data_IF_471215752269
#
_entry.id   IF_471215752269
#
_cell.length_a   1.000
_cell.length_b   1.000
_cell.length_c   1.000
_cell.angle_alpha   90.00
_cell.angle_beta   90.00
_cell.angle_gamma   90.00
#
_symmetry.space_group_name_H-M   'P 1'
#
loop_
_entity.id
_entity.type
_entity.pdbx_description
1 polymer ?
#
# COMPACT_ATOMS: atom_id res chain seq x y z
N UNK A 1 -1.91 20.02 21.13
CA UNK A 1 -2.07 18.79 21.81
C UNK A 1 -0.47 17.76 21.74
N UNK A 2 0.02 16.82 23.10
CA UNK A 2 0.90 16.40 22.57
C UNK A 2 0.75 15.19 23.62
N UNK A 3 1.22 13.50 22.28
CA UNK A 3 0.80 12.58 22.91
C UNK A 3 1.80 11.87 22.22
N UNK A 4 1.70 10.58 23.29
CA UNK A 4 2.26 9.43 22.54
C UNK A 4 1.24 8.30 22.77
N UNK A 5 0.86 7.41 21.52
CA UNK A 5 0.35 6.46 21.26
C UNK A 5 0.97 4.96 21.07
N UNK A 6 0.54 4.11 21.61
CA UNK A 6 1.19 2.56 20.88
C UNK A 6 0.18 1.84 20.28
N UNK A 7 0.65 1.68 19.22
CA UNK A 7 0.14 0.67 18.29
C UNK A 7 -0.27 -0.84 19.04
N UNK A 8 -1.64 -1.43 18.48
CA UNK A 8 -1.90 -2.43 19.26
C UNK A 8 -0.65 -3.44 18.81
N UNK A 9 -0.03 -4.29 19.92
CA UNK A 9 0.59 -5.28 19.79
C UNK A 9 0.06 -6.74 18.78
N UNK A 10 0.45 -6.69 17.53
CA UNK A 10 -0.06 -7.73 16.33
C UNK A 10 0.20 -8.60 16.68
N UNK A 11 -0.33 -9.27 17.69
CA UNK A 11 -0.64 -10.83 18.16
C UNK A 11 -0.56 -11.52 16.76
N UNK A 12 -0.80 -11.25 15.78
CA UNK A 12 -1.13 -11.85 13.90
C UNK A 12 0.23 -12.50 13.92
N UNK A 13 1.49 -12.36 14.43
CA UNK A 13 2.77 -12.41 14.11
C UNK A 13 2.81 -14.57 14.09
N UNK A 14 1.97 -14.39 15.43
CA UNK A 14 2.30 -16.33 15.46
C UNK A 14 1.84 -16.44 14.22
N UNK A 15 0.93 -16.11 13.62
CA UNK A 15 0.35 -16.76 11.99
C UNK A 15 1.46 -17.46 11.48
N UNK A 16 2.44 -16.77 10.96
CA UNK A 16 3.06 -17.40 9.85
C UNK A 16 4.36 -17.76 10.96
N UNK A 17 4.49 -17.71 11.98
CA UNK A 17 5.07 -18.87 12.89
C UNK A 17 4.73 -19.93 12.97
N UNK A 18 3.42 -20.03 12.53
CA UNK A 18 2.80 -21.57 12.62
C UNK A 18 1.99 -21.99 11.67
N UNK A 19 2.55 -21.31 10.05
CA UNK A 19 2.17 -21.08 8.78
C UNK A 19 3.06 -21.01 7.72
N UNK A 20 4.59 -21.01 8.65
CA UNK A 20 5.61 -21.52 7.81
C UNK A 20 5.15 -22.62 6.53
N UNK A 21 5.29 -22.19 5.33
CA UNK A 21 4.95 -22.97 4.19
C UNK A 21 5.76 -24.29 4.07
N UNK A 22 5.61 -25.15 4.97
CA UNK A 22 6.44 -26.80 4.89
C UNK A 22 6.84 -26.41 3.51
N UNK A 23 7.58 -26.36 2.93
CA UNK A 23 8.26 -26.61 1.33
C UNK A 23 8.88 -28.00 1.70
N UNK A 24 8.06 -28.91 1.06
CA UNK A 24 8.35 -30.18 1.13
C UNK A 24 9.30 -31.00 0.45
N UNK A 25 10.93 -30.33 1.10
CA UNK A 25 12.27 -30.37 0.49
C UNK A 25 12.81 -31.47 1.24
N UNK A 26 12.93 -32.11 -0.11
CA UNK A 26 13.68 -33.91 0.09
C UNK A 26 12.66 -34.79 0.30
N UNK A 27 12.53 -35.40 -1.13
CA UNK A 27 11.85 -36.48 -0.98
C UNK A 27 10.61 -36.80 -2.20
N UNK A 28 9.80 -35.63 -2.55
CA UNK A 28 8.32 -35.24 -3.16
C UNK A 28 8.76 -35.09 -4.63
N UNK A 29 9.67 -33.86 -4.39
CA UNK A 29 9.63 -33.07 -5.84
C UNK A 29 11.18 -33.93 -6.89
N UNK A 30 12.15 -34.52 -5.98
CA UNK A 30 13.07 -34.83 -6.45
C UNK A 30 12.33 -36.78 -7.45
N UNK A 31 11.26 -36.89 -6.76
CA UNK A 31 10.65 -37.96 -7.26
C UNK A 31 9.48 -37.57 -8.32
N UNK A 32 8.82 -36.84 -8.45
CA UNK A 32 8.22 -36.19 -8.93
C UNK A 32 8.04 -34.68 -9.47
N UNK A 33 8.47 -34.41 -10.87
CA UNK A 33 8.57 -33.24 -11.41
C UNK A 33 7.29 -32.47 -11.68
N UNK A 34 7.39 -31.07 -11.66
CA UNK A 34 6.13 -30.25 -11.38
C UNK A 34 5.30 -30.69 -12.52
N UNK A 35 3.78 -30.70 -11.86
CA UNK A 35 3.05 -31.35 -12.76
C UNK A 35 2.77 -30.77 -14.51
N UNK A 36 2.79 -30.14 -14.56
CA UNK A 36 3.18 -29.80 -16.04
C UNK A 36 4.06 -29.88 -16.84
N UNK A 37 5.15 -30.43 -16.47
CA UNK A 37 6.20 -30.79 -17.27
C UNK A 37 5.94 -32.42 -17.98
N UNK A 38 5.70 -33.15 -17.32
CA UNK A 38 5.43 -34.53 -17.72
C UNK A 38 4.22 -35.08 -17.49
N UNK A 39 2.84 -35.39 -18.24
CA UNK A 39 1.93 -35.82 -17.84
C UNK A 39 2.42 -37.28 -17.79
N UNK A 40 2.95 -37.80 -18.42
CA UNK A 40 3.15 -39.28 -18.60
C UNK A 40 3.96 -40.22 -17.73
N UNK A 41 4.66 -39.47 -16.85
CA UNK A 41 4.67 -40.18 -15.43
C UNK A 41 4.26 -40.40 -14.76
N UNK A 42 2.81 -39.97 -14.29
CA UNK A 42 1.58 -40.33 -13.85
C UNK A 42 1.16 -41.45 -14.33
N UNK A 43 0.77 -41.65 -15.07
CA UNK A 43 0.06 -43.08 -16.03
C UNK A 43 1.04 -43.92 -16.13
N UNK A 44 2.69 -43.60 -15.92
CA UNK A 44 3.40 -45.02 -16.21
C UNK A 44 3.26 -45.20 -14.62
N UNK A 45 3.08 -44.30 -13.56
CA UNK A 45 3.02 -44.77 -12.16
C UNK A 45 2.15 -45.56 -11.69
N UNK A 46 1.31 -44.98 -12.37
CA UNK A 46 -0.53 -45.72 -12.01
C UNK A 46 -0.55 -47.40 -12.63
N UNK A 47 0.20 -47.23 -13.80
CA UNK A 47 0.33 -48.68 -14.30
C UNK A 47 1.42 -49.50 -13.69
N UNK A 48 2.40 -48.95 -13.49
CA UNK A 48 3.14 -50.19 -12.61
C UNK A 48 2.87 -50.49 -11.18
N UNK A 49 2.16 -49.78 -10.40
CA UNK A 49 1.32 -50.17 -8.92
C UNK A 49 0.01 -50.31 -9.00
N UNK A 50 -0.70 -50.46 -10.45
CA UNK A 50 -1.67 -51.34 -10.40
C UNK A 50 -2.96 -50.44 -9.81
N UNK A 51 -2.96 -49.18 -9.95
CA UNK A 51 -3.70 -47.65 -9.58
C UNK A 51 -4.45 -47.77 -10.84
N UNK A 52 -5.90 -48.17 -10.46
CA UNK A 52 -7.30 -48.22 -11.16
C UNK A 52 -7.77 -47.01 -11.47
N UNK A 53 -7.71 -46.10 -10.22
CA UNK A 53 -8.66 -45.05 -9.72
C UNK A 53 -7.87 -43.91 -9.38
N UNK A 54 -8.74 -42.63 -9.16
CA UNK A 54 -8.08 -41.56 -9.29
C UNK A 54 -7.86 -41.52 -7.57
N UNK A 55 -9.09 -42.07 -6.73
CA UNK A 55 -8.39 -42.05 -5.66
C UNK A 55 -7.52 -42.82 -4.88
N UNK A 56 -7.18 -44.10 -5.60
CA UNK A 56 -5.87 -44.82 -5.59
C UNK A 56 -4.72 -44.17 -5.66
N UNK A 57 -4.76 -43.10 -6.83
CA UNK A 57 -3.58 -42.35 -6.95
C UNK A 57 -3.44 -41.37 -5.89
N UNK A 58 -4.55 -40.69 -5.84
CA UNK A 58 -4.56 -39.70 -4.02
C UNK A 58 -3.48 -40.76 -2.64
N UNK A 59 -4.39 -41.78 -2.36
CA UNK A 59 -4.11 -42.54 -1.35
C UNK A 59 -2.12 -43.18 -1.69
N UNK A 60 -1.80 -43.36 -2.50
CA UNK A 60 -0.93 -43.85 -2.94
C UNK A 60 0.39 -42.47 -3.23
N UNK A 61 -0.20 -41.74 -3.56
CA UNK A 61 0.89 -40.19 -3.44
C UNK A 61 0.97 -39.48 -1.90
N UNK A 62 -0.02 -39.79 -0.92
CA UNK A 62 -0.38 -39.73 -0.08
C UNK A 62 0.47 -40.17 0.91
N UNK A 63 0.73 -41.61 0.77
CA UNK A 63 0.91 -42.81 0.97
C UNK A 63 2.77 -42.51 1.11
N UNK A 64 3.31 -41.84 0.07
CA UNK A 64 4.84 -41.71 -0.27
C UNK A 64 5.63 -40.31 0.43
N UNK A 65 4.15 -39.08 0.96
CA UNK A 65 4.91 -38.11 1.29
C UNK A 65 4.91 -38.69 2.77
N UNK A 66 3.49 -39.28 3.21
CA UNK A 66 4.23 -39.88 5.00
C UNK A 66 4.70 -40.91 4.82
N UNK A 67 4.87 -41.82 4.21
CA UNK A 67 6.24 -42.90 3.91
C UNK A 67 7.55 -42.37 3.62
N UNK A 68 7.98 -41.41 3.06
CA UNK A 68 9.34 -40.92 3.14
C UNK A 68 9.45 -39.37 3.75
N UNK A 69 8.75 -38.99 4.40
CA UNK A 69 9.05 -37.65 5.16
C UNK A 69 9.86 -38.14 6.53
N UNK A 70 10.91 -37.79 6.40
CA UNK A 70 11.68 -37.60 7.42
C UNK A 70 11.30 -36.20 7.44
N UNK A 71 11.94 -35.26 9.30
CA UNK A 71 11.55 -34.18 9.45
C UNK A 71 11.66 -33.94 8.90
N UNK A 72 10.17 -32.85 8.36
CA UNK A 72 10.55 -31.92 7.21
C UNK A 72 10.67 -30.36 7.62
N UNK A 73 12.13 -29.81 7.11
CA UNK A 73 12.89 -28.77 7.22
C UNK A 73 12.22 -27.61 6.43
N UNK A 74 11.87 -26.80 6.81
CA UNK A 74 11.12 -25.37 6.55
C UNK A 74 12.51 -24.91 5.92
N UNK A 75 12.70 -24.75 4.58
CA UNK A 75 13.97 -24.14 3.82
C UNK A 75 14.20 -22.74 3.91
N UNK A 76 13.45 -21.93 4.40
CA UNK A 76 13.05 -20.76 4.35
C UNK A 76 12.20 -19.92 5.15
N UNK A 77 12.85 -20.20 6.79
CA UNK A 77 11.87 -19.85 8.04
C UNK A 77 11.93 -18.29 8.89
N UNK A 78 10.69 -18.28 9.33
CA UNK A 78 10.74 -17.00 9.63
C UNK A 78 11.31 -17.49 11.28
N UNK A 79 12.28 -16.91 11.78
CA UNK A 79 11.95 -16.66 12.89
C UNK A 79 12.17 -15.65 13.91
N UNK A 80 11.87 -15.88 14.85
CA UNK A 80 11.35 -14.60 16.14
C UNK A 80 12.96 -13.57 16.00
N UNK A 81 12.74 -12.39 16.81
CA UNK A 81 13.90 -11.47 17.39
C UNK A 81 12.75 -11.31 19.01
N UNK A 82 13.77 -11.83 19.78
CA UNK A 82 13.08 -11.84 21.21
C UNK A 82 13.30 -10.14 21.76
N UNK A 83 14.03 -9.47 21.13
CA UNK A 83 14.15 -7.74 21.58
C UNK A 83 13.09 -6.95 21.21
N UNK A 84 11.98 -8.12 20.36
CA UNK A 84 11.24 -6.47 19.93
C UNK A 84 10.24 -6.27 20.57
N UNK A 85 10.12 -5.03 20.69
CA UNK A 85 9.15 -3.60 21.45
C UNK A 85 7.62 -3.37 20.35
N UNK A 86 6.86 -2.63 21.26
CA UNK A 86 5.96 -1.94 20.58
C UNK A 86 6.35 -0.76 20.14
N UNK A 87 5.72 -0.72 18.77
CA UNK A 87 5.86 0.16 17.88
C UNK A 87 5.20 1.37 18.36
N UNK A 88 5.30 2.63 18.16
CA UNK A 88 4.79 4.09 19.33
C UNK A 88 5.12 5.04 17.82
N UNK A 89 3.58 5.71 18.11
CA UNK A 89 3.39 6.96 17.69
C UNK A 89 3.36 8.88 18.51
N UNK A 90 4.61 9.23 18.61
CA UNK A 90 4.26 10.80 19.01
C UNK A 90 4.01 11.98 18.13
N UNK A 91 2.64 12.20 18.91
CA UNK A 91 2.10 13.35 17.82
C UNK A 91 1.88 14.65 18.81
N UNK A 92 2.08 15.77 17.92
CA UNK A 92 1.95 16.73 17.99
C UNK A 92 0.98 17.75 16.85
N UNK A 93 0.05 18.31 17.94
CA UNK A 93 -0.99 19.29 17.10
C UNK A 93 -0.95 20.58 17.57
N UNK A 94 -1.04 21.78 16.98
CA UNK A 94 -1.16 22.87 17.32
C UNK A 94 -2.37 23.80 15.93
N UNK A 95 -3.34 23.91 17.26
CA UNK A 95 -4.11 24.74 16.19
C UNK A 95 -5.02 26.23 16.28
N UNK A 96 -5.31 26.98 15.84
CA UNK A 96 -5.45 28.47 16.01
C UNK A 96 -7.29 28.19 15.26
N UNK A 97 -8.45 29.22 15.74
CA UNK A 97 -9.13 29.41 14.87
C UNK A 97 -9.51 30.71 15.43
N UNK A 98 -10.16 31.15 14.42
CA UNK A 98 -11.53 32.45 14.56
C UNK A 98 -12.29 33.06 13.87
N UNK A 99 -12.75 33.32 14.20
CA UNK A 99 -14.43 34.02 13.35
C UNK A 99 -13.70 36.21 13.18
N UNK A 100 -13.31 35.85 11.90
CA UNK A 100 -13.36 37.61 11.27
C UNK A 100 -14.41 38.38 11.16
N UNK A 101 -15.72 37.55 10.78
CA UNK A 101 -15.95 38.46 10.59
C UNK A 101 -17.85 37.54 10.69
N UNK A 102 -19.31 38.26 11.24
CA UNK A 102 -20.37 37.44 11.46
C UNK A 102 -20.28 36.11 10.59
N UNK A 103 -20.72 35.06 11.08
CA UNK A 103 -20.75 33.84 10.41
C UNK A 103 -19.65 33.25 9.31
N UNK A 104 -18.33 33.82 9.38
CA UNK A 104 -17.02 33.81 8.49
C UNK A 104 -15.95 32.97 9.27
N UNK A 105 -15.58 31.77 10.06
CA UNK A 105 -13.96 31.88 10.60
C UNK A 105 -13.09 31.06 9.59
N UNK A 106 -11.81 31.31 10.06
CA UNK A 106 -11.02 30.87 9.34
C UNK A 106 -10.52 29.88 10.91
N UNK A 107 -9.52 28.62 9.75
CA UNK A 107 -8.67 27.90 11.14
C UNK A 107 -7.46 27.21 10.20
N UNK A 108 -6.19 27.50 11.03
CA UNK A 108 -5.25 26.39 10.80
C UNK A 108 -4.58 25.93 11.87
N UNK A 109 -4.21 24.69 11.28
CA UNK A 109 -3.71 23.62 12.14
C UNK A 109 -2.30 22.76 11.88
N UNK A 110 -1.14 22.68 12.63
CA UNK A 110 -0.15 22.17 12.28
C UNK A 110 0.03 20.92 12.99
N UNK A 111 0.37 19.97 11.97
CA UNK A 111 0.27 18.58 12.76
C UNK A 111 1.76 18.14 12.47
N UNK A 112 2.38 17.12 13.43
CA UNK A 112 3.36 16.00 13.20
C UNK A 112 3.35 15.21 13.92
N UNK A 113 3.73 13.93 13.57
CA UNK A 113 3.63 12.93 13.87
C UNK A 113 4.68 11.67 13.74
N UNK A 114 5.48 11.14 14.36
CA UNK A 114 6.68 10.38 14.07
C UNK A 114 6.50 9.45 15.00
N UNK A 115 6.31 8.02 14.05
CA UNK A 115 6.25 6.98 14.38
C UNK A 115 7.61 6.42 14.36
N UNK A 116 8.17 5.76 15.83
CA UNK A 116 9.16 5.06 16.14
C UNK A 116 9.33 3.49 16.41
N UNK A 117 10.11 2.33 16.46
CA UNK A 117 10.13 1.19 16.48
C UNK A 117 9.33 0.78 15.75
N UNK A 118 8.85 1.04 14.49
CA UNK A 118 8.28 0.22 13.48
C UNK A 118 8.47 -0.91 13.21
N UNK A 119 7.95 -2.24 13.44
CA UNK A 119 8.65 -3.51 13.25
C UNK A 119 8.56 -3.49 11.73
N UNK A 120 9.85 -3.73 11.58
CA UNK A 120 9.67 -4.46 10.03
C UNK A 120 10.59 -6.03 9.51
N UNK A 121 10.09 -6.18 8.39
CA UNK A 121 10.75 -8.07 7.96
C UNK A 121 12.54 -7.47 7.39
N UNK A 122 13.23 -8.31 7.98
CA UNK A 122 14.23 -8.19 7.46
C UNK A 122 14.97 -9.83 7.06
N UNK A 123 15.61 -9.77 6.02
CA UNK A 123 16.46 -10.78 5.56
C UNK A 123 17.59 -11.50 6.75
N UNK A 124 17.89 -12.61 7.50
CA UNK A 124 19.00 -12.56 8.11
C UNK A 124 19.95 -13.19 7.47
N UNK A 125 20.27 -13.96 6.22
CA UNK A 125 20.96 -14.38 5.10
C UNK A 125 20.72 -14.05 3.82
N UNK A 126 20.55 -12.63 3.49
CA UNK A 126 20.13 -11.83 2.30
C UNK A 126 21.24 -12.69 0.99
N UNK A 127 20.45 -12.48 -0.24
CA UNK A 127 21.35 -12.54 -1.50
C UNK A 127 21.75 -11.51 -2.39
N UNK A 128 23.02 -12.04 -2.45
CA UNK A 128 23.96 -10.66 -3.39
C UNK A 128 23.99 -11.75 -4.75
N UNK A 129 23.72 -11.29 -5.72
CA UNK A 129 24.32 -11.30 -7.14
C UNK A 129 25.80 -10.93 -7.08
N UNK A 130 26.24 -9.94 -6.11
CA UNK A 130 27.69 -9.49 -6.59
C UNK A 130 28.71 -10.96 -5.74
N UNK A 131 28.16 -11.21 -4.70
CA UNK A 131 29.12 -11.76 -4.28
C UNK A 131 28.55 -13.59 -3.91
N UNK A 132 27.87 -14.10 -5.02
CA UNK A 132 27.66 -15.26 -5.44
C UNK A 132 26.50 -16.28 -4.55
N UNK A 133 25.40 -15.17 -4.00
CA UNK A 133 24.25 -15.61 -3.59
C UNK A 133 24.14 -15.82 -2.09
N UNK A 134 23.42 -16.45 -1.48
CA UNK A 134 23.04 -16.32 0.19
C UNK A 134 24.34 -17.36 0.89
N UNK A 135 24.80 -16.07 2.11
CA UNK A 135 25.66 -17.34 2.72
C UNK A 135 25.21 -18.51 3.40
N UNK A 136 25.68 -19.48 2.95
CA UNK A 136 25.74 -21.07 3.75
C UNK A 136 26.18 -21.00 5.37
N UNK A 137 25.48 -20.50 6.36
CA UNK A 137 26.05 -20.41 7.92
C UNK A 137 25.09 -20.74 9.07
N UNK A 138 24.27 -20.98 8.40
CA UNK A 138 22.90 -21.72 9.69
C UNK A 138 23.20 -23.24 9.68
N UNK A 139 22.67 -23.34 11.01
CA UNK A 139 23.26 -24.51 11.81
C UNK A 139 21.84 -24.89 11.85
N UNK A 140 21.82 -26.52 11.80
CA UNK A 140 20.40 -27.85 12.24
C UNK A 140 20.73 -28.57 12.57
N UNK A 141 20.66 -29.14 13.59
CA UNK A 141 21.23 -30.39 14.30
C UNK A 141 23.11 -30.47 14.48
N UNK A 142 23.61 -29.34 14.90
CA UNK A 142 25.23 -28.66 14.44
C UNK A 142 25.84 -29.64 13.31
N UNK A 143 25.41 -29.31 12.26
CA UNK A 143 25.27 -29.08 11.29
C UNK A 143 25.13 -27.84 10.49
N UNK A 144 25.97 -27.43 9.38
CA UNK A 144 25.41 -26.37 8.35
C UNK A 144 24.38 -26.95 6.82
N UNK A 145 23.54 -26.17 7.26
CA UNK A 145 22.08 -26.69 6.12
C UNK A 145 22.25 -25.32 5.38
N UNK A 146 22.48 -25.38 3.87
CA UNK A 146 22.15 -24.06 2.51
C UNK A 146 20.14 -24.05 3.16
N UNK A 147 19.95 -23.13 3.68
CA UNK A 147 18.67 -22.41 4.19
C UNK A 147 18.32 -21.20 2.47
N UNK A 148 17.32 -21.17 2.33
CA UNK A 148 16.51 -20.17 1.58
C UNK A 148 16.73 -18.85 2.43
N UNK A 149 15.52 -17.99 2.30
CA UNK A 149 15.26 -16.62 2.77
C UNK A 149 15.39 -16.79 4.02
N UNK A 150 16.24 -16.62 5.66
CA UNK A 150 15.57 -16.65 7.08
C UNK A 150 15.18 -14.77 7.50
N UNK A 151 13.91 -15.03 7.15
CA UNK A 151 13.44 -13.88 7.64
C UNK A 151 13.08 -13.62 9.30
N UNK A 152 13.52 -11.78 9.66
CA UNK A 152 12.90 -12.07 11.11
C UNK A 152 12.36 -10.86 11.35
N UNK A 153 12.41 -10.43 12.05
CA UNK A 153 11.24 -9.18 12.54
C UNK A 153 12.07 -8.27 13.31
N UNK A 154 12.19 -6.84 13.26
CA UNK A 154 13.01 -6.03 13.70
C UNK A 154 12.82 -4.42 13.64
N UNK A 155 12.54 -3.72 15.03
CA UNK A 155 12.09 -2.64 15.27
C UNK A 155 13.21 -1.31 15.13
N UNK A 156 13.18 -1.23 13.66
CA UNK A 156 13.89 -0.25 13.08
C UNK A 156 13.47 0.39 11.85
N UNK A 157 12.02 0.25 11.66
CA UNK A 157 11.21 1.28 11.33
C UNK A 157 10.51 2.58 11.77
N UNK A 158 11.60 3.75 11.41
CA UNK A 158 10.44 4.85 11.21
C UNK A 158 9.65 5.67 10.06
N UNK A 159 8.90 6.33 10.39
CA UNK A 159 8.22 7.25 9.54
C UNK A 159 7.64 8.91 10.22
N UNK A 160 7.76 9.86 9.51
CA UNK A 160 7.69 10.89 10.06
C UNK A 160 6.43 11.61 9.14
N UNK A 161 5.37 12.49 9.63
CA UNK A 161 4.34 12.83 9.17
C UNK A 161 4.39 14.23 9.70
N UNK A 162 4.31 15.26 8.86
CA UNK A 162 4.19 17.15 8.57
C UNK A 162 3.14 17.30 7.96
N UNK A 163 1.79 17.98 8.77
CA UNK A 163 0.68 18.35 8.26
C UNK A 163 0.62 19.50 7.85
N UNK A 164 -0.08 20.67 7.41
CA UNK A 164 -0.58 22.39 7.41
C UNK A 164 -2.25 21.72 6.74
N UNK A 165 -2.77 21.86 7.84
CA UNK A 165 -5.21 21.97 7.15
C UNK A 165 -4.91 23.39 7.38
N UNK A 166 -5.71 23.83 6.65
CA UNK A 166 -6.05 25.47 6.69
C UNK A 166 -7.48 25.22 5.93
N UNK A 167 -8.74 25.85 6.97
CA UNK A 167 -9.96 25.94 6.31
C UNK A 167 -10.58 27.01 6.45
N UNK A 168 -11.49 27.85 5.57
CA UNK A 168 -12.44 28.92 5.51
C UNK A 168 -14.17 28.58 5.55
N UNK A 169 -14.68 28.83 6.57
CA UNK A 169 -16.06 28.67 6.02
C UNK A 169 -16.60 29.76 6.27
N UNK A 170 -17.96 30.03 5.53
CA UNK A 170 -18.39 31.06 5.40
C UNK A 170 -20.03 30.45 5.60
N UNK A 171 -21.26 31.09 6.49
CA UNK A 171 -23.00 30.93 6.24
C UNK A 171 -23.02 32.06 6.81
N UNK A 172 -23.72 32.33 5.52
CA UNK A 172 -24.56 33.62 4.96
C UNK A 172 -26.11 33.55 6.04
N UNK A 173 -26.59 34.39 5.73
CA UNK A 173 -28.09 34.29 6.21
C UNK A 173 -29.16 33.41 5.53
N UNK A 174 -29.33 32.28 5.81
CA UNK A 174 -30.08 31.22 5.00
C UNK A 174 -29.80 30.87 3.99
N UNK A 175 -29.32 31.62 3.01
CA UNK A 175 -29.29 31.26 1.72
C UNK A 175 -28.08 30.86 0.84
N UNK A 176 -26.75 31.20 1.25
CA UNK A 176 -25.39 30.56 0.69
C UNK A 176 -24.85 29.59 2.01
N UNK A 177 -24.24 28.99 1.96
CA UNK A 177 -23.09 28.60 2.96
C UNK A 177 -22.18 27.60 1.68
N UNK A 178 -20.79 27.45 2.61
CA UNK A 178 -19.87 27.26 2.00
C UNK A 178 -18.70 27.02 2.91
N UNK A 179 -17.65 25.88 2.75
CA UNK A 179 -16.41 25.17 3.25
C UNK A 179 -15.61 25.41 1.96
N UNK A 180 -14.21 25.99 2.43
CA UNK A 180 -12.77 25.91 1.85
C UNK A 180 -12.13 25.03 2.89
N UNK A 181 -11.09 23.80 2.11
CA UNK A 181 -10.38 22.80 3.36
C UNK A 181 -8.88 22.37 2.81
N UNK A 182 -7.83 22.88 2.85
CA UNK A 182 -6.63 22.43 1.97
C UNK A 182 -5.85 21.81 3.45
N UNK A 183 -5.26 20.47 2.25
CA UNK A 183 -4.30 19.84 3.65
C UNK A 183 -3.06 19.69 2.21
N UNK A 184 -2.08 20.81 2.92
CA UNK A 184 -0.60 20.08 3.08
C UNK A 184 -0.12 18.99 3.52
N UNK A 185 0.46 17.84 3.04
CA UNK A 185 0.92 17.20 3.82
C UNK A 185 2.61 16.63 3.32
N UNK A 186 2.89 16.13 4.21
CA UNK A 186 4.78 15.28 3.58
C UNK A 186 4.89 14.25 4.91
N UNK A 187 5.55 13.32 3.90
CA UNK A 187 5.30 11.71 4.91
C UNK A 187 6.80 11.53 4.49
N UNK A 188 7.90 11.20 5.19
CA UNK A 188 9.12 9.94 4.56
C UNK A 188 8.64 9.66 5.44
N UNK A 189 9.67 8.15 5.20
CA UNK A 189 10.34 6.60 6.21
C UNK A 189 11.44 6.02 5.85
N UNK A 190 11.98 5.29 6.32
CA UNK A 190 13.26 3.94 5.96
C UNK A 190 12.84 2.95 5.62
N UNK A 191 11.58 2.76 5.33
CA UNK A 191 10.82 1.33 5.23
C UNK A 191 9.51 1.35 4.45
N UNK A 192 9.23 0.46 3.96
CA UNK A 192 8.15 0.16 2.27
C UNK A 192 7.17 -0.91 3.52
N UNK A 193 6.22 -0.81 2.37
CA UNK A 193 5.38 -2.29 2.32
C UNK A 193 5.61 -3.21 1.49
N UNK A 194 6.24 -4.16 1.74
CA UNK A 194 6.55 -5.34 1.17
C UNK A 194 5.48 -6.73 1.16
N UNK A 195 5.65 -7.38 0.16
CA UNK A 195 4.93 -8.56 0.31
C UNK A 195 4.60 -9.25 1.43
N UNK A 196 3.17 -9.62 1.16
CA UNK A 196 2.70 -10.42 2.74
C UNK A 196 2.33 -9.09 3.89
N UNK A 197 2.36 -7.84 3.08
CA UNK A 197 1.39 -6.87 4.31
C UNK A 197 2.45 -6.25 5.62
N UNK A 198 3.69 -6.76 5.59
CA UNK A 198 4.35 -6.11 6.35
C UNK A 198 5.32 -5.46 6.21
N UNK A 199 5.68 -4.43 6.47
CA UNK A 199 6.93 -3.71 6.62
C UNK A 199 8.20 -4.35 6.35
N UNK A 200 9.50 -3.60 4.84
CA UNK A 200 10.02 -4.26 4.74
C UNK A 200 11.53 -3.13 4.93
N UNK A 201 12.36 -3.52 5.40
CA UNK A 201 14.06 -2.51 4.82
C UNK A 201 14.64 -2.66 3.43
N UNK A 202 14.08 -1.00 2.62
CA UNK A 202 14.12 -1.08 1.56
C UNK A 202 15.85 -1.73 0.84
N UNK A 203 16.94 -0.88 1.57
CA UNK A 203 18.32 -1.00 1.37
C UNK A 203 19.16 -1.79 2.32
N UNK A 204 18.73 -3.17 2.38
CA UNK A 204 19.66 -4.06 3.01
C UNK A 204 20.72 -4.79 2.25
N UNK A 205 22.06 -4.75 2.73
CA UNK A 205 23.15 -4.73 1.90
C UNK A 205 23.53 -6.70 2.70
N UNK A 206 23.98 -7.83 1.55
CA UNK A 206 24.56 -8.72 2.08
C UNK A 206 25.77 -8.57 3.31
N UNK A 207 25.51 -9.77 3.84
CA UNK A 207 26.35 -9.72 5.26
C UNK A 207 26.26 -11.20 5.60
N UNK A 208 27.55 -11.59 6.09
CA UNK A 208 27.83 -13.03 6.04
C UNK A 208 27.24 -13.49 7.52
N UNK A 209 25.81 -13.55 7.77
CA UNK A 209 24.69 -14.03 8.07
C UNK A 209 24.10 -15.14 8.24
N UNK A 210 23.81 -15.92 9.35
CA UNK A 210 23.13 -17.05 9.24
C UNK A 210 22.21 -17.14 10.63
N UNK A 211 21.66 -18.22 11.03
CA UNK A 211 20.84 -18.59 12.30
C UNK A 211 21.46 -19.76 12.32
N UNK A 212 21.48 -20.38 13.54
CA UNK A 212 22.10 -21.17 14.54
C UNK A 212 20.18 -21.65 14.98
N UNK A 213 19.72 -22.75 14.81
CA UNK A 213 18.41 -23.08 15.30
C UNK A 213 18.38 -23.82 16.28
N UNK A 214 19.56 -24.54 17.05
CA UNK A 214 19.83 -25.22 18.01
C UNK A 214 20.15 -24.51 19.67
N UNK A 215 20.67 -23.38 18.92
CA UNK A 215 21.00 -22.10 19.78
C UNK A 215 20.17 -20.84 20.14
N UNK A 216 19.41 -20.82 18.64
CA UNK A 216 18.15 -19.61 19.21
C UNK A 216 19.09 -17.92 18.53
N UNK A 217 20.43 -18.33 18.48
CA UNK A 217 21.17 -16.88 18.09
C UNK A 217 21.39 -16.66 16.47
N UNK A 218 21.94 -15.39 16.13
CA UNK A 218 21.80 -15.09 14.44
C UNK A 218 23.24 -15.51 15.32
N UNK A 219 24.03 -16.08 13.49
CA UNK A 219 25.52 -16.23 13.51
C UNK A 219 26.12 -15.20 12.52
N UNK A 220 27.24 -14.59 12.87
CA UNK A 220 28.11 -14.06 11.58
C UNK A 220 27.98 -12.94 12.60
N UNK A 221 28.33 -11.68 11.04
CA UNK A 221 28.30 -10.52 11.37
C UNK A 221 27.07 -9.78 11.62
N UNK A 222 26.91 -8.67 12.41
CA UNK A 222 25.59 -7.44 12.36
C UNK A 222 24.87 -7.56 11.00
N UNK A 223 23.59 -7.55 10.91
CA UNK A 223 22.72 -6.71 9.70
C UNK A 223 22.98 -5.37 9.37
N UNK A 224 23.30 -5.42 8.24
CA UNK A 224 23.36 -4.08 7.64
C UNK A 224 22.14 -3.67 6.81
N UNK A 225 21.42 -3.00 7.37
CA UNK A 225 19.73 -2.38 6.47
C UNK A 225 20.05 -1.37 5.83
N UNK A 226 21.03 -0.54 6.47
CA UNK A 226 20.95 0.91 5.29
C UNK A 226 20.16 1.60 5.51
N UNK A 227 19.14 2.06 6.67
CA UNK A 227 18.18 2.86 6.69
C UNK A 227 17.89 3.99 6.37
N UNK A 228 19.33 4.67 6.73
CA UNK A 228 19.71 6.01 6.35
C UNK A 228 20.06 6.47 5.16
N UNK A 229 19.83 5.48 4.14
CA UNK A 229 20.19 5.64 2.40
C UNK A 229 19.28 6.54 1.91
N UNK A 230 19.94 7.38 1.18
CA UNK A 230 19.54 8.55 0.64
C UNK A 230 18.39 8.20 -0.43
N UNK A 231 18.35 7.58 -0.50
CA UNK A 231 17.29 6.82 -1.54
C UNK A 231 15.82 6.22 -1.49
N UNK A 232 16.01 6.29 0.49
CA UNK A 232 14.78 5.95 1.05
C UNK A 232 14.78 7.22 1.94
N UNK A 233 15.65 7.75 2.72
CA UNK A 233 15.04 9.06 3.30
C UNK A 233 14.98 10.38 3.14
N UNK A 234 13.50 10.82 3.56
CA UNK A 234 13.17 12.14 3.23
C UNK A 234 12.54 12.19 1.91
N UNK A 235 12.40 10.99 1.33
CA UNK A 235 11.69 10.52 0.39
C UNK A 235 9.76 10.41 0.27
N UNK A 236 9.01 10.99 -0.05
CA UNK A 236 7.49 10.36 -0.13
C UNK A 236 6.91 9.09 0.29
N UNK A 237 6.27 8.93 0.65
CA UNK A 237 5.69 7.53 1.42
C UNK A 237 4.16 7.32 -0.12
N UNK A 238 4.53 6.14 -0.59
CA UNK A 238 3.87 5.81 -2.08
C UNK A 238 2.18 5.97 -1.49
N UNK A 239 2.12 5.88 -0.31
CA UNK A 239 -0.20 6.02 -0.46
C UNK A 239 -0.36 7.29 0.42
N UNK A 240 1.03 8.37 0.12
CA UNK A 240 0.18 9.79 0.83
C UNK A 240 0.26 10.66 -0.66
N UNK A 241 -0.39 11.74 -0.55
CA UNK A 241 -0.48 12.75 -1.51
C UNK A 241 -0.43 14.44 -0.55
N UNK A 242 0.65 15.06 -1.25
CA UNK A 242 0.46 16.06 -1.14
C UNK A 242 0.06 17.24 -0.48
N UNK A 243 -1.41 17.53 -1.99
CA UNK A 243 -2.04 18.53 -1.87
C UNK A 243 -3.55 17.91 -1.66
N UNK A 244 -4.39 18.31 -0.88
CA UNK A 244 -5.57 18.19 -0.88
C UNK A 244 -6.37 19.32 -0.52
N UNK A 245 -7.16 19.48 -1.95
CA UNK A 245 -8.44 20.89 -1.85
C UNK A 245 -9.48 19.98 -1.92
N UNK A 246 -10.45 20.95 -0.85
CA UNK A 246 -11.91 20.56 -0.68
C UNK A 246 -12.57 22.19 -1.39
N UNK A 247 -13.17 22.49 -1.99
CA UNK A 247 -14.43 23.13 -2.00
C UNK A 247 -15.97 22.91 -1.73
N UNK A 248 -16.72 23.67 -0.66
CA UNK A 248 -17.94 22.94 -0.60
C UNK A 248 -18.61 24.22 -0.41
N UNK A 249 -19.94 24.44 -1.35
CA UNK A 249 -20.99 24.93 -0.83
C UNK A 249 -22.42 24.66 -1.36
N UNK A 250 -23.48 25.12 -0.36
CA UNK A 250 -24.94 25.47 -0.96
C UNK A 250 -25.65 26.47 -1.14
N UNK A 251 -26.36 26.53 -2.26
CA UNK A 251 -27.04 27.64 -2.58
C UNK A 251 -28.79 27.87 -2.47
N UNK A 252 -29.14 27.68 -1.65
CA UNK A 252 -30.93 27.87 -1.75
C UNK A 252 -31.47 29.05 -2.52
N UNK A 253 -32.13 28.62 -3.87
CA UNK A 253 -32.52 29.17 -5.57
C UNK A 253 -33.54 30.60 -4.93
N UNK A 254 -33.34 31.67 -4.64
CA UNK A 254 -34.39 32.47 -4.31
C UNK A 254 -35.60 32.42 -5.90
N UNK A 255 -36.86 32.85 -4.89
CA UNK A 255 -38.01 32.54 -6.15
C UNK A 255 -38.35 31.03 -6.43
N UNK A 256 -37.88 30.47 -5.77
CA UNK A 256 -38.34 28.53 -5.99
C UNK A 256 -39.05 28.29 -4.69
N UNK A 257 -38.72 29.42 -3.41
CA UNK A 257 -39.53 28.79 -1.53
C UNK A 257 -40.97 28.80 -2.00
N UNK A 258 -41.68 28.07 -1.00
CA UNK A 258 -42.78 27.98 -0.58
C UNK A 258 -43.05 28.05 0.53
N UNK A 259 -42.22 27.71 1.86
CA UNK A 259 -41.92 27.54 3.06
C UNK A 259 -40.44 28.29 3.10
N UNK A 260 -40.29 27.99 4.47
CA UNK A 260 -38.88 28.34 5.22
C UNK A 260 -38.33 27.39 4.75
N UNK A 261 -36.91 27.30 4.47
CA UNK A 261 -35.92 26.57 4.15
C UNK A 261 -36.34 25.21 3.01
N UNK A 262 -37.50 25.52 2.51
CA UNK A 262 -37.98 24.72 1.34
C UNK A 262 -37.89 25.41 -0.11
N UNK A 263 -37.78 24.49 -1.03
CA UNK A 263 -37.64 25.55 -2.74
C UNK A 263 -36.53 24.21 -2.84
N UNK A 264 -35.78 25.08 -4.19
CA UNK A 264 -34.39 24.47 -4.81
C UNK A 264 -33.34 24.60 -4.08
N UNK A 265 -32.59 24.06 -3.60
CA UNK A 265 -31.12 23.47 -3.30
C UNK A 265 -30.52 23.25 -4.73
N UNK A 266 -29.13 23.93 -4.52
CA UNK A 266 -28.14 23.42 -5.31
C UNK A 266 -27.31 23.29 -4.70
N UNK A 267 -26.32 22.21 -4.39
CA UNK A 267 -25.30 21.98 -3.55
C UNK A 267 -24.04 21.68 -4.39
N UNK A 268 -22.49 21.70 -4.27
CA UNK A 268 -21.42 21.19 -5.16
C UNK A 268 -20.08 20.74 -4.26
N UNK A 269 -19.49 20.03 -5.06
CA UNK A 269 -18.33 20.13 -4.17
C UNK A 269 -17.40 19.74 -5.43
N UNK A 270 -15.99 20.75 -5.39
CA UNK A 270 -15.17 20.40 -6.14
C UNK A 270 -13.80 19.81 -5.13
N UNK A 271 -13.29 19.12 -5.50
CA UNK A 271 -12.07 18.26 -5.38
C UNK A 271 -10.74 18.02 -6.04
N UNK A 272 -9.70 18.91 -5.49
CA UNK A 272 -8.21 18.71 -6.10
C UNK A 272 -7.20 17.95 -5.06
N UNK A 273 -6.43 16.73 -5.96
CA UNK A 273 -5.83 15.49 -5.35
C UNK A 273 -4.57 15.84 -6.20
N UNK A 274 -3.28 16.18 -5.36
CA UNK A 274 -2.04 15.64 -5.82
C UNK A 274 -1.66 14.05 -6.47
N UNK A 275 -1.27 13.37 -7.44
CA UNK A 275 -0.99 12.43 -7.59
C UNK A 275 -0.51 11.54 -6.64
N UNK A 276 -0.26 10.14 -6.55
CA UNK A 276 0.09 9.70 -5.50
C UNK A 276 1.86 9.38 -6.30
N UNK A 277 2.30 9.37 -5.20
CA UNK A 277 3.72 8.55 -5.19
C UNK A 277 4.81 7.44 -5.87
N UNK A 278 5.38 7.51 -6.47
CA UNK A 278 5.69 6.11 -6.82
C UNK A 278 7.17 5.70 -7.40
N UNK A 279 7.97 4.83 -7.42
CA UNK A 279 9.17 4.82 -7.74
C UNK A 279 9.67 3.68 -9.27
N UNK A 280 10.56 4.17 -9.53
CA UNK A 280 11.18 3.91 -11.08
C UNK A 280 12.16 3.38 -11.23
N UNK A 281 11.47 1.67 -11.62
CA UNK A 281 12.93 0.65 -11.09
C UNK A 281 13.95 0.67 -12.38
N UNK A 282 14.80 0.42 -12.40
CA UNK A 282 16.08 0.00 -13.50
C UNK A 282 16.25 -1.80 -13.22
N UNK A 283 15.62 -2.09 -14.23
CA UNK A 283 15.51 -3.76 -14.19
C UNK A 283 16.78 -4.53 -14.30
N UNK A 284 17.69 -3.55 -14.79
CA UNK A 284 18.81 -4.53 -14.99
C UNK A 284 19.84 -4.28 -13.94
N UNK A 285 19.74 -3.81 -12.79
CA UNK A 285 20.06 -2.90 -11.02
C UNK A 285 19.42 -3.94 -10.52
N UNK A 286 20.18 -4.54 -9.96
CA UNK A 286 19.99 -5.12 -7.94
C UNK A 286 20.83 -4.86 -7.44
N UNK A 287 20.24 -4.24 -5.80
CA UNK A 287 20.22 -4.21 -4.87
C UNK A 287 21.08 -5.65 -4.30
N UNK A 288 22.15 -5.05 -3.31
CA UNK A 288 23.04 -6.54 -2.34
C UNK A 288 21.98 -7.26 -1.65
N UNK A 289 20.81 -6.87 -1.72
CA UNK A 289 19.71 -8.25 -1.18
C UNK A 289 18.72 -8.64 -2.21
N UNK A 290 19.32 -8.27 -3.41
CA UNK A 290 18.33 -9.36 -4.92
C UNK A 290 16.87 -8.01 -5.02
N UNK A 291 16.78 -6.96 -4.32
CA UNK A 291 15.75 -6.16 -4.26
C UNK A 291 15.92 -5.34 -6.00
N UNK A 292 15.30 -4.83 -6.65
CA UNK A 292 15.58 -3.95 -7.74
C UNK A 292 16.17 -2.95 -7.14
N UNK A 293 17.21 -1.95 -8.01
CA UNK A 293 17.93 -0.55 -7.32
C UNK A 293 15.97 0.25 -8.37
N UNK A 294 16.39 1.46 -7.30
CA UNK A 294 15.69 2.45 -7.91
C UNK A 294 16.84 3.15 -9.38
N UNK A 295 16.05 3.52 -10.79
CA UNK A 295 16.72 4.41 -11.55
C UNK A 295 17.53 5.44 -11.20
N UNK A 296 18.24 6.06 -11.81
CA UNK A 296 18.68 6.98 -11.75
C UNK A 296 17.96 8.23 -11.31
N UNK A 297 18.11 9.48 -11.01
CA UNK A 297 17.50 10.72 -10.77
C UNK A 297 17.47 11.32 -12.61
N UNK A 298 15.93 11.94 -12.90
CA UNK A 298 15.88 12.33 -14.53
C UNK A 298 14.56 12.32 -14.61
N UNK A 299 14.47 12.82 -16.58
CA UNK A 299 13.05 12.64 -16.90
C UNK A 299 12.65 11.51 -17.87
N UNK A 300 12.30 10.80 -17.28
CA UNK A 300 11.12 9.82 -17.87
C UNK A 300 10.40 9.74 -19.08
N UNK A 301 10.22 9.45 -20.47
CA UNK A 301 9.47 9.02 -21.25
C UNK A 301 9.11 8.02 -21.67
N UNK A 302 7.98 7.30 -21.69
CA UNK A 302 7.76 5.53 -22.41
C UNK A 302 7.70 5.87 -23.85
N UNK A 303 8.25 4.74 -24.52
CA UNK A 303 8.19 5.22 -26.32
C UNK A 303 7.23 3.99 -26.55
N UNK A 304 5.90 3.82 -25.85
CA UNK A 304 4.34 3.92 -26.22
C UNK A 304 4.12 3.90 -27.43
N UNK A 305 3.92 3.70 -28.30
CA UNK A 305 3.46 4.55 -30.09
C UNK A 305 2.20 4.71 -30.01
N UNK A 306 1.17 4.14 -28.90
CA UNK A 306 -0.63 4.45 -28.49
C UNK A 306 -0.87 5.51 -27.96
N UNK A 307 0.43 6.47 -27.42
CA UNK A 307 0.49 7.49 -26.67
C UNK A 307 -0.44 7.38 -25.34
N UNK A 308 -0.54 6.05 -24.75
CA UNK A 308 -1.27 5.84 -23.92
C UNK A 308 -0.12 6.14 -22.05
N UNK A 309 1.06 5.90 -22.22
CA UNK A 309 1.89 6.18 -21.16
C UNK A 309 2.16 7.67 -20.87
N UNK A 310 2.24 7.65 -19.57
CA UNK A 310 2.96 9.29 -19.33
C UNK A 310 3.89 9.54 -19.93
N UNK A 311 4.61 11.05 -20.10
CA UNK A 311 5.61 11.93 -20.65
C UNK A 311 6.12 12.71 -19.58
N UNK A 312 7.17 12.62 -19.33
CA UNK A 312 8.06 13.96 -18.96
C UNK A 312 7.90 14.00 -17.76
N UNK A 313 7.83 12.47 -17.00
CA UNK A 313 7.49 12.23 -16.06
C UNK A 313 9.20 12.78 -15.46
N UNK A 314 8.73 13.44 -14.07
CA UNK A 314 10.31 13.46 -12.84
C UNK A 314 10.32 12.93 -12.19
N UNK A 315 11.58 12.29 -12.53
CA UNK A 315 12.01 11.61 -10.96
C UNK A 315 13.02 11.77 -10.21
N UNK A 316 13.49 12.11 -8.77
CA UNK A 316 14.46 12.32 -7.89
C UNK A 316 15.57 11.37 -8.27
N UNK A 317 15.30 10.03 -8.34
CA UNK A 317 16.14 8.97 -8.07
C UNK A 317 15.84 7.95 -6.74
N UNK A 318 15.11 8.37 -5.91
CA UNK A 318 14.87 7.97 -4.68
C UNK A 318 13.76 7.20 -4.86
N UNK A 319 12.77 5.86 -3.86
CA UNK A 319 12.21 5.56 -3.68
C UNK A 319 11.00 6.65 -4.08
N UNK A 320 10.08 6.56 -4.58
CA UNK A 320 8.63 7.05 -4.58
C UNK A 320 9.24 8.63 -4.98
N UNK A 321 9.94 8.75 -5.55
CA UNK A 321 10.27 10.11 -6.54
C UNK A 321 9.87 10.50 -7.16
N UNK A 322 8.84 9.62 -7.71
CA UNK A 322 7.68 9.96 -9.02
C UNK A 322 6.44 10.06 -8.68
N UNK A 323 5.67 10.84 -9.10
CA UNK A 323 4.26 11.64 -8.52
C UNK A 323 3.73 10.50 -10.43
N UNK A 324 2.03 10.47 -9.92
CA UNK A 324 0.88 10.20 -11.02
C UNK A 324 0.57 11.15 -11.58
N UNK A 325 -0.43 11.49 -12.38
CA UNK A 325 -0.72 12.75 -12.81
C UNK A 325 -2.22 12.83 -11.53
N UNK A 326 -2.28 14.37 -10.73
CA UNK A 326 -3.42 14.74 -10.07
C UNK A 326 -4.72 14.57 -10.41
N UNK A 327 -5.93 14.81 -9.95
CA UNK A 327 -6.88 14.50 -9.59
C UNK A 327 -7.66 15.61 -9.29
N UNK A 328 -9.00 16.06 -10.57
CA UNK A 328 -9.86 17.08 -10.32
C UNK A 328 -11.01 16.32 -10.46
N UNK A 329 -12.07 17.00 -9.86
CA UNK A 329 -13.56 16.43 -9.65
C UNK A 329 -14.25 17.38 -9.26
N UNK A 330 -15.84 17.43 -9.73
CA UNK A 330 -16.69 18.32 -9.36
C UNK A 330 -18.15 17.17 -9.33
N UNK A 331 -19.01 17.40 -8.03
CA UNK A 331 -19.90 16.79 -7.56
C UNK A 331 -20.59 17.84 -7.43
N UNK A 332 -22.23 17.71 -7.91
CA UNK A 332 -22.91 18.49 -8.16
C UNK A 332 -24.72 17.63 -7.63
N UNK A 333 -25.18 18.24 -6.71
CA UNK A 333 -26.69 18.05 -6.29
C UNK A 333 -27.76 18.67 -6.15
N UNK A 334 -28.74 18.76 -6.52
CA UNK A 334 -29.65 18.89 -7.05
C UNK A 334 -30.91 18.46 -6.12
N UNK A 335 -31.60 19.39 -4.82
CA UNK A 335 -32.63 18.67 -4.32
C UNK A 335 -34.26 20.16 -4.42
N UNK A 336 -35.27 19.59 -4.94
CA UNK A 336 -36.67 20.38 -5.13
C UNK A 336 -37.32 19.50 -4.26
N UNK A 337 -37.77 20.48 -3.56
CA UNK A 337 -39.13 20.48 -2.27
C UNK A 337 -40.46 20.86 -3.14
N UNK A 338 -41.18 19.82 -3.37
CA UNK A 338 -42.73 20.31 -4.46
C UNK A 338 -43.75 19.98 -3.08
N UNK A 339 -44.54 20.86 -2.54
CA UNK A 339 -45.83 20.92 -2.03
C UNK A 339 -47.10 20.41 -2.92
N UNK A 340 -47.38 19.22 -2.54
CA UNK A 340 -48.90 18.68 -3.21
C UNK A 340 -49.85 18.88 -2.24
N UNK A 341 -49.96 18.97 -1.00
CA UNK A 341 -50.77 18.81 -0.21
C UNK A 341 -50.21 19.61 1.38
N UNK A 342 -51.11 19.69 1.75
CA UNK A 342 -50.89 20.78 3.52
C UNK A 342 -50.24 19.11 4.48
N UNK A 343 -50.35 18.43 4.08
CA UNK A 343 -49.90 16.94 4.94
C UNK A 343 -49.24 16.00 4.11
N UNK A 344 -48.69 16.71 2.88
CA UNK A 344 -47.83 15.93 2.07
C UNK A 344 -46.70 16.61 1.08
N UNK A 345 -45.33 16.51 0.80
CA UNK A 345 -44.49 17.03 0.78
C UNK A 345 -43.84 16.03 -0.36
N UNK A 346 -43.03 16.19 -1.66
CA UNK A 346 -42.29 15.43 -2.11
C UNK A 346 -40.60 16.13 -2.21
N UNK A 347 -40.07 15.41 -2.43
CA UNK A 347 -38.47 15.89 -2.48
C UNK A 347 -37.81 15.25 -3.36
N UNK A 348 -37.60 15.97 -5.15
CA UNK A 348 -36.53 15.30 -5.98
C UNK A 348 -35.32 15.66 -5.91
N UNK A 349 -34.26 14.76 -5.92
CA UNK A 349 -33.24 14.39 -5.73
C UNK A 349 -32.16 14.35 -6.74
N UNK A 350 -31.41 15.22 -7.46
CA UNK A 350 -30.75 14.45 -8.32
C UNK A 350 -29.32 15.21 -8.09
N UNK A 351 -28.20 13.77 -8.75
CA UNK A 351 -26.85 13.84 -8.32
C UNK A 351 -26.23 13.74 -9.46
N UNK A 352 -24.78 14.61 -9.99
CA UNK A 352 -23.79 14.36 -10.60
C UNK A 352 -22.40 14.16 -9.93
N UNK A 353 -21.85 12.87 -9.86
CA UNK A 353 -20.71 13.14 -9.34
C UNK A 353 -19.60 12.85 -10.69
N UNK A 354 -18.47 13.77 -10.47
CA UNK A 354 -17.44 13.99 -11.37
C UNK A 354 -17.99 14.03 -12.86
N UNK A 355 -19.08 15.71 -12.93
CA UNK A 355 -18.87 16.24 -13.66
C UNK A 355 -18.36 16.40 -14.54
N UNK A 356 -17.04 16.81 -14.15
CA UNK A 356 -15.99 16.79 -15.68
C UNK A 356 -15.60 16.06 -16.08
N UNK A 357 -16.15 14.59 -15.87
CA UNK A 357 -15.64 13.39 -16.57
C UNK A 357 -13.74 13.46 -16.13
N UNK A 358 -13.53 13.82 -15.75
CA UNK A 358 -11.66 13.84 -15.59
C UNK A 358 -11.37 12.52 -14.87
N UNK A 359 -10.49 11.58 -15.38
CA UNK A 359 -9.74 10.34 -15.47
C UNK A 359 -9.02 10.76 -14.35
N UNK A 360 -8.92 9.55 -13.47
CA UNK A 360 -8.13 9.83 -11.94
C UNK A 360 -7.14 8.25 -12.49
N UNK A 361 -5.98 8.58 -12.94
CA UNK A 361 -5.30 7.30 -13.44
C UNK A 361 -4.09 6.81 -11.96
N UNK A 362 -3.72 5.73 -12.06
CA UNK A 362 -2.74 5.31 -11.07
C UNK A 362 -2.19 4.22 -11.52
N UNK A 363 -1.10 3.68 -10.81
CA UNK A 363 -0.24 2.36 -10.97
C UNK A 363 0.36 2.25 -12.00
N UNK A 364 0.84 3.04 -12.62
CA UNK A 364 1.77 3.55 -13.87
C UNK A 364 2.97 2.04 -14.13
N UNK A 365 3.16 1.70 -15.01
CA UNK A 365 4.45 0.96 -14.90
C UNK A 365 5.61 1.48 -14.64
N UNK A 366 5.79 0.48 -13.57
CA UNK A 366 7.07 1.09 -12.83
C UNK A 366 8.70 0.84 -13.49
N UNK A 367 8.81 -0.36 -14.35
CA UNK A 367 9.98 -1.04 -14.90
C UNK A 367 10.11 -0.65 -15.90
N UNK A 368 11.37 0.13 -16.09
CA UNK A 368 11.55 0.89 -17.49
C UNK A 368 12.31 0.11 -18.41
N UNK A 369 12.94 -1.12 -18.21
CA UNK A 369 13.57 -1.69 -19.35
C UNK A 369 13.13 -2.78 -19.78
N UNK A 370 12.66 -3.16 -21.18
CA UNK A 370 11.89 -4.37 -21.93
C UNK A 370 10.47 -4.47 -21.27
N UNK A 371 9.75 -3.56 -21.21
CA UNK A 371 8.19 -3.84 -20.77
C UNK A 371 7.65 -2.77 -21.47
N UNK A 372 6.51 -3.12 -22.30
CA UNK A 372 5.18 -2.38 -22.73
C UNK A 372 4.48 -1.42 -21.92
N UNK A 373 4.61 -1.62 -20.61
CA UNK A 373 3.85 -0.97 -19.63
C UNK A 373 4.40 0.00 -19.28
N UNK A 374 5.83 0.28 -19.34
CA UNK A 374 6.48 1.40 -18.71
C UNK A 374 6.25 2.70 -18.46
N UNK A 375 5.29 3.27 -17.49
CA UNK A 375 5.20 4.74 -17.40
C UNK A 375 3.33 4.49 -18.11
N UNK A 376 2.60 2.91 -18.24
CA UNK A 376 1.23 3.11 -18.71
C UNK A 376 0.65 2.99 -17.72
N UNK A 377 -0.68 3.71 -17.15
CA UNK A 377 -1.73 3.83 -15.83
C UNK A 377 -2.17 1.99 -15.99
N UNK A 378 -2.23 1.81 -15.20
CA UNK A 378 -2.80 0.52 -15.31
C UNK A 378 -4.47 0.43 -14.58
N UNK A 379 -4.81 1.36 -13.75
CA UNK A 379 -5.61 1.41 -13.30
C UNK A 379 -6.52 2.66 -13.66
N UNK A 380 -7.60 2.83 -12.54
CA UNK A 380 -8.12 4.10 -12.28
C UNK A 380 -9.04 4.25 -10.34
N UNK A 381 -8.82 5.15 -9.84
CA UNK A 381 -8.62 4.87 -8.38
C UNK A 381 -10.28 5.76 -7.96
N UNK A 382 -11.06 6.46 -8.80
CA UNK A 382 -12.16 6.87 -8.58
C UNK A 382 -13.52 6.76 -9.89
N UNK A 383 -14.17 6.25 -9.70
CA UNK A 383 -15.69 6.53 -10.55
C UNK A 383 -15.71 7.29 -11.44
N UNK A 384 -16.03 7.19 -12.69
CA UNK A 384 -16.15 8.22 -13.97
C UNK A 384 -17.67 8.86 -13.15
N UNK A 385 -18.06 9.75 -14.36
CA UNK A 385 -19.24 10.48 -14.48
C UNK A 385 -20.55 9.46 -14.27
N UNK A 386 -21.02 10.10 -13.12
CA UNK A 386 -21.93 8.60 -12.46
C UNK A 386 -23.73 9.90 -12.15
N UNK A 387 -24.96 9.35 -12.45
CA UNK A 387 -25.97 9.92 -12.29
C UNK A 387 -26.71 9.24 -11.26
N UNK A 388 -27.24 9.84 -10.25
CA UNK A 388 -28.32 9.42 -9.51
C UNK A 388 -29.52 10.21 -9.46
N UNK A 389 -31.05 9.61 -9.07
CA UNK A 389 -31.89 10.16 -9.31
C UNK A 389 -32.72 9.92 -7.77
N UNK A 390 -33.08 10.22 -7.02
CA UNK A 390 -34.39 9.63 -5.87
C UNK A 390 -35.64 10.81 -5.70
N UNK A 391 -36.47 10.38 -5.02
CA UNK A 391 -37.58 11.15 -4.59
C UNK A 391 -37.78 10.63 -3.07
N UNK A 392 -38.20 11.68 -2.41
CA UNK A 392 -38.08 11.24 -0.78
C UNK A 392 -40.00 12.10 -0.66
N UNK A 393 -40.90 10.66 0.21
CA UNK A 393 -41.91 11.60 0.68
C UNK A 393 -41.97 11.56 2.18
N UNK A 394 -42.75 12.60 2.41
CA UNK A 394 -42.73 13.29 3.63
C UNK A 394 -44.49 13.57 3.98
N UNK A 395 -44.88 13.14 4.79
CA UNK A 395 -46.40 13.27 5.62
C UNK A 395 -46.61 14.12 6.78
#
# INVERSE_FOLDING_TARGET
GVGRFYDRFQLGFFGDTFLDAVTITQGFIERFPLAGSNPQLFFDLAQANGLTTLNQIRDFLAAQIEGGAGPLLNSAPTVDNPNRKQAYADTISLGYQRELQRGFAVAADLIHVANRDTVVTVDLNPSSTAQGGRPNLSVVDGQRVALGSITSFVNAGESDYDAVQLSARKRFNGRWGGRLAYTYGNSDSNHGGGGAGFATAYFQTRTETGYNFDTGEILGEPLALNLNDPRATGQPLNWTRDHNLVISGQYAVPGTRWRENQGLLVAGIFRYLSGDHYTIFDNSAFLDNGNRAPAAAGTYSSPDPRGRAQRDVSFDGGLNGAENPGFRRLDLSLRYTLPFHKRFQVTLLGDVFNALDAVNWRGAGANREGTSSFLVPTATQLPPRAYQLGARIEF
#
